data_IF_851537514969
#
_entry.id   IF_851537514969
#
_cell.length_a   1.000
_cell.length_b   1.000
_cell.length_c   1.000
_cell.angle_alpha   90.00
_cell.angle_beta   90.00
_cell.angle_gamma   90.00
#
_symmetry.space_group_name_H-M   'P 1'
#
loop_
_entity.id
_entity.type
_entity.pdbx_description
1 polymer ?
#
# COMPACT_ATOMS: atom_id res chain seq x y z
N UNK A 1 5.26 1.71 -12.89
CA UNK A 1 5.52 2.68 -11.87
C UNK A 1 5.02 2.32 -10.77
N UNK A 2 5.17 2.27 -9.64
CA UNK A 2 4.53 2.51 -8.39
C UNK A 2 4.04 4.09 -8.43
N UNK A 3 2.60 3.99 -8.30
CA UNK A 3 2.26 5.44 -7.79
C UNK A 3 2.08 5.69 -6.27
N UNK A 4 2.63 6.84 -5.85
CA UNK A 4 2.72 7.34 -4.62
C UNK A 4 1.53 7.75 -3.99
N UNK A 5 0.77 7.71 -3.38
CA UNK A 5 -0.49 8.36 -3.34
C UNK A 5 -0.46 9.17 -1.69
N UNK A 6 -0.89 9.75 -1.64
CA UNK A 6 -0.74 10.59 -0.25
C UNK A 6 -1.04 9.76 0.89
N UNK A 7 -2.26 9.20 1.15
CA UNK A 7 -2.32 8.50 2.03
C UNK A 7 -2.75 7.25 1.10
N UNK A 8 -2.45 5.89 1.25
CA UNK A 8 -2.98 4.77 1.29
C UNK A 8 -2.67 3.69 2.21
N UNK A 9 -3.92 2.53 2.49
CA UNK A 9 -4.08 1.37 2.85
C UNK A 9 -3.90 0.74 2.06
N UNK A 10 -2.98 -0.58 1.84
CA UNK A 10 -2.45 -1.52 1.05
C UNK A 10 -1.85 -2.96 1.83
N UNK A 11 -3.10 -4.45 1.57
CA UNK A 11 -2.23 -5.45 2.15
C UNK A 11 -1.76 -5.88 1.30
N UNK A 12 -0.91 -6.72 2.16
CA UNK A 12 0.69 -7.17 1.59
C UNK A 12 0.62 -9.27 1.95
N UNK A 13 0.43 -10.07 0.92
CA UNK A 13 0.18 -11.40 1.68
C UNK A 13 1.73 -11.70 2.63
N UNK A 14 2.89 -11.00 2.19
CA UNK A 14 4.18 -11.18 3.09
C UNK A 14 5.03 -10.00 3.51
N UNK A 15 5.82 -10.05 4.47
CA UNK A 15 6.96 -9.02 4.55
C UNK A 15 7.70 -8.91 3.54
N UNK A 16 7.81 -10.20 2.65
CA UNK A 16 8.90 -10.02 1.56
C UNK A 16 8.07 -9.02 0.34
N UNK A 17 7.04 -8.94 0.29
CA UNK A 17 6.60 -8.38 -0.41
C UNK A 17 6.24 -6.93 -0.05
N UNK A 18 6.17 -6.43 1.11
CA UNK A 18 5.97 -5.79 1.71
C UNK A 18 7.58 -4.73 1.32
N UNK A 19 8.83 -5.51 1.45
CA UNK A 19 10.07 -5.28 1.79
C UNK A 19 10.51 -4.72 0.20
N UNK A 20 10.04 -5.63 -0.71
CA UNK A 20 9.96 -4.97 -2.33
C UNK A 20 9.25 -3.82 -2.50
N UNK A 21 7.92 -3.68 -2.30
CA UNK A 21 7.20 -2.50 -2.43
C UNK A 21 8.29 -1.19 -1.97
N UNK A 22 8.38 -0.95 -0.49
CA UNK A 22 9.45 0.00 -0.29
C UNK A 22 10.51 0.28 -0.82
N UNK A 23 11.62 -1.38 -1.16
CA UNK A 23 12.54 -0.95 -1.91
C UNK A 23 11.56 0.39 -3.62
N UNK A 24 11.29 -0.04 -4.11
CA UNK A 24 10.76 0.68 -5.53
C UNK A 24 9.99 1.63 -4.81
N UNK A 25 9.60 1.81 -3.65
CA UNK A 25 9.33 3.58 -3.08
C UNK A 25 10.42 4.27 -2.77
N UNK A 26 11.83 3.25 -2.23
CA UNK A 26 13.15 4.46 -2.20
C UNK A 26 13.63 4.67 -3.50
N UNK A 27 13.89 3.70 -4.66
CA UNK A 27 14.27 4.14 -5.78
C UNK A 27 13.66 5.02 -6.32
N UNK A 28 12.39 5.14 -6.27
CA UNK A 28 11.22 6.08 -7.18
C UNK A 28 11.70 7.27 -6.04
N UNK A 29 11.71 7.28 -5.05
CA UNK A 29 12.07 8.82 -4.38
C UNK A 29 13.52 9.44 -4.53
N UNK A 30 14.78 8.57 -4.71
CA UNK A 30 15.62 8.94 -5.06
C UNK A 30 15.87 9.67 -6.65
N UNK A 31 15.01 8.69 -7.57
CA UNK A 31 14.51 9.13 -8.92
C UNK A 31 14.38 10.96 -8.84
N UNK A 32 13.03 11.29 -7.90
CA UNK A 32 13.09 12.36 -7.65
C UNK A 32 13.83 13.67 -7.30
N UNK A 33 14.06 13.00 -6.43
CA UNK A 33 15.18 13.33 -5.27
C UNK A 33 16.25 14.11 -6.44
N UNK A 34 16.67 13.30 -7.34
CA UNK A 34 17.79 13.86 -8.32
C UNK A 34 17.00 14.69 -9.15
N UNK A 35 16.16 14.44 -9.67
CA UNK A 35 15.29 15.29 -10.73
C UNK A 35 15.40 16.60 -10.54
N UNK A 36 14.58 16.91 -8.79
CA UNK A 36 14.54 18.09 -8.28
C UNK A 36 15.84 18.69 -8.04
N UNK A 37 17.12 18.19 -7.62
CA UNK A 37 18.44 18.64 -7.32
C UNK A 37 18.58 19.12 -8.83
N UNK A 38 18.65 19.14 -9.62
CA UNK A 38 19.01 18.70 -11.03
C UNK A 38 18.17 20.31 -11.27
N UNK A 39 17.31 19.91 -11.41
CA UNK A 39 16.34 21.47 -11.75
C UNK A 39 16.73 22.55 -11.13
N UNK A 40 17.06 22.64 -10.06
CA UNK A 40 17.22 23.31 -9.02
C UNK A 40 18.17 24.12 -8.79
N UNK A 41 19.60 23.10 -9.95
CA UNK A 41 21.36 23.59 -9.66
C UNK A 41 21.08 24.23 -11.14
N UNK A 42 19.92 24.07 -12.10
CA UNK A 42 20.24 24.67 -13.21
C UNK A 42 19.01 26.38 -12.60
N UNK A 43 17.92 26.22 -12.04
CA UNK A 43 17.53 26.97 -11.48
C UNK A 43 18.41 28.48 -11.31
N UNK A 44 19.35 27.84 -9.75
CA UNK A 44 20.35 28.65 -9.56
C UNK A 44 21.51 29.59 -10.31
N UNK A 45 21.96 28.79 -11.59
CA UNK A 45 22.74 29.06 -12.43
C UNK A 45 22.13 29.83 -13.78
N UNK A 46 20.83 29.81 -14.06
CA UNK A 46 20.01 30.54 -14.90
C UNK A 46 19.90 32.28 -14.40
N UNK A 47 20.53 32.99 -15.43
CA UNK A 47 20.66 34.28 -15.26
C UNK A 47 19.14 34.96 -16.08
N UNK A 48 18.73 35.84 -15.36
CA UNK A 48 17.54 36.96 -16.05
C UNK A 48 16.16 36.41 -15.68
N UNK A 49 14.95 37.28 -16.04
CA UNK A 49 13.99 36.76 -15.76
C UNK A 49 12.90 38.19 -15.98
N UNK A 50 11.67 37.89 -16.37
CA UNK A 50 10.45 38.54 -16.52
C UNK A 50 9.78 38.86 -15.53
N UNK A 51 10.21 38.99 -14.60
CA UNK A 51 9.39 38.70 -13.14
C UNK A 51 8.78 39.98 -12.97
N UNK A 52 9.11 41.81 -13.05
CA UNK A 52 8.18 42.89 -12.88
C UNK A 52 7.27 42.66 -13.48
N UNK A 53 7.06 42.52 -15.05
CA UNK A 53 5.65 42.66 -16.06
C UNK A 53 4.44 41.11 -15.34
N UNK A 54 5.24 40.16 -15.21
CA UNK A 54 4.30 39.28 -14.33
C UNK A 54 3.97 39.57 -13.23
N UNK A 55 4.78 40.10 -12.02
CA UNK A 55 4.12 40.66 -10.63
C UNK A 55 2.99 41.75 -11.17
N UNK A 56 2.98 43.03 -11.65
CA UNK A 56 2.58 43.68 -12.84
C UNK A 56 0.56 42.97 -13.00
N UNK A 57 0.75 42.21 -13.55
CA UNK A 57 0.13 41.12 -13.60
C UNK A 57 -0.56 40.60 -12.57
N UNK A 58 -0.20 40.33 -12.30
CA UNK A 58 -1.05 39.51 -10.31
C UNK A 58 -1.60 40.69 -9.39
N UNK A 59 -0.71 42.11 -9.59
CA UNK A 59 -1.42 42.71 -8.82
C UNK A 59 -2.47 43.22 -9.80
N UNK A 60 -2.46 43.51 -10.90
CA UNK A 60 -3.86 44.31 -11.63
C UNK A 60 -4.91 43.49 -11.39
N UNK A 61 -5.11 42.28 -11.53
CA UNK A 61 -5.30 40.60 -11.40
C UNK A 61 -6.56 40.81 -9.94
N UNK A 62 -5.73 41.73 -8.90
CA UNK A 62 -6.01 42.05 -7.37
C UNK A 62 -5.81 40.94 -6.47
N UNK A 63 -4.57 40.24 -7.10
CA UNK A 63 -4.06 39.62 -5.83
C UNK A 63 -3.16 40.03 -4.76
N UNK A 64 -3.72 40.26 -3.70
CA UNK A 64 -3.04 40.71 -2.66
C UNK A 64 -2.08 39.93 -2.21
N UNK A 65 -0.49 41.25 -1.64
CA UNK A 65 0.76 40.34 -1.62
C UNK A 65 0.32 40.03 0.12
N UNK A 66 1.07 39.20 0.87
CA UNK A 66 1.24 39.28 2.08
C UNK A 66 2.65 39.65 2.28
N UNK A 67 2.37 40.78 3.06
CA UNK A 67 3.51 41.60 3.99
C UNK A 67 3.27 40.88 5.54
N UNK A 68 4.43 40.18 5.58
CA UNK A 68 4.90 39.09 7.06
C UNK A 68 4.56 40.22 8.11
N UNK A 69 3.39 40.27 9.00
CA UNK A 69 2.75 41.53 10.50
C UNK A 69 4.52 40.78 11.10
N UNK A 70 5.30 41.18 11.26
CA UNK A 70 6.50 41.40 12.49
C UNK A 70 7.49 42.36 12.23
N UNK A 71 7.24 43.70 13.03
CA UNK A 71 8.19 44.55 13.72
C UNK A 71 9.42 45.35 12.54
N UNK A 72 9.12 46.29 12.81
CA UNK A 72 9.91 47.30 12.41
C UNK A 72 11.52 47.38 13.12
N UNK A 73 12.49 46.44 12.14
CA UNK A 73 14.18 47.36 12.52
C UNK A 73 14.35 47.22 10.62
N UNK A 74 15.13 48.23 10.99
CA UNK A 74 16.23 48.87 9.43
C UNK A 74 17.25 47.93 8.97
N UNK A 75 16.75 46.70 8.17
CA UNK A 75 17.78 46.11 7.40
C UNK A 75 17.46 45.71 5.90
N UNK A 76 17.83 45.87 4.95
CA UNK A 76 17.32 45.61 3.99
C UNK A 76 17.22 44.35 3.46
N UNK A 77 15.74 43.56 3.48
CA UNK A 77 16.03 42.32 2.70
C UNK A 77 14.45 42.83 2.08
N UNK A 78 14.07 43.23 1.31
CA UNK A 78 12.77 43.01 0.29
C UNK A 78 11.88 41.73 0.77
N UNK A 79 11.21 41.62 1.51
CA UNK A 79 9.83 40.52 2.18
C UNK A 79 9.17 39.99 0.93
N UNK A 80 10.32 39.13 0.04
CA UNK A 80 10.15 37.64 -0.67
C UNK A 80 8.59 37.83 -0.36
N UNK A 81 7.68 38.01 -1.62
CA UNK A 81 6.33 38.63 -1.45
C UNK A 81 5.63 37.84 -2.47
N UNK A 82 5.04 36.62 -1.88
CA UNK A 82 4.05 35.95 -2.30
C UNK A 82 2.41 36.14 -2.26
N UNK A 83 1.93 36.23 -3.24
CA UNK A 83 0.62 36.72 -3.75
C UNK A 83 -0.38 35.90 -3.17
N UNK A 84 -1.53 35.93 -2.62
CA UNK A 84 -1.86 35.20 -1.54
C UNK A 84 -3.64 35.13 -2.78
N UNK A 85 -3.96 34.22 -2.93
CA UNK A 85 -5.57 34.07 -3.42
C UNK A 85 -5.95 32.76 -3.10
N UNK A 86 -7.14 33.07 -2.19
CA UNK A 86 -7.99 31.66 -1.56
C UNK A 86 -7.39 30.43 -0.79
N UNK A 87 -6.07 30.67 -0.72
CA UNK A 87 -5.53 29.94 -0.02
C UNK A 87 -3.91 29.25 -0.80
N UNK A 88 -3.96 29.65 -2.15
CA UNK A 88 -2.79 29.54 -2.82
C UNK A 88 -2.17 30.46 -2.89
N UNK A 89 -0.69 30.48 -2.91
CA UNK A 89 0.54 31.58 -2.79
C UNK A 89 0.89 31.01 -4.10
N UNK A 90 0.72 32.85 -5.12
CA UNK A 90 1.76 33.00 -6.28
C UNK A 90 3.26 33.81 -6.18
N UNK A 91 4.33 33.79 -7.05
CA UNK A 91 5.13 34.41 -6.81
C UNK A 91 5.72 34.29 -9.01
N UNK A 92 5.91 35.59 -8.98
CA UNK A 92 6.94 35.36 -10.21
C UNK A 92 8.53 35.27 -10.01
N UNK A 93 8.78 35.70 -8.91
CA UNK A 93 10.48 35.50 -8.51
C UNK A 93 11.07 34.36 -8.52
N UNK A 94 12.22 34.41 -8.87
CA UNK A 94 13.04 33.06 -9.23
C UNK A 94 13.65 32.39 -7.91
N UNK A 95 13.44 33.15 -6.61
CA UNK A 95 13.62 32.87 -5.34
C UNK A 95 12.79 31.99 -4.91
N UNK A 96 11.57 32.86 -4.89
CA UNK A 96 10.04 31.98 -4.50
C UNK A 96 10.05 30.74 -5.41
N UNK A 97 10.66 30.37 -6.48
CA UNK A 97 10.84 29.03 -6.98
C UNK A 97 11.91 28.24 -6.64
N UNK A 98 13.11 28.91 -6.21
CA UNK A 98 13.87 28.04 -5.73
C UNK A 98 13.58 27.25 -4.03
N UNK A 99 12.83 28.51 -3.51
CA UNK A 99 12.00 28.44 -2.01
C UNK A 99 11.50 26.65 -2.13
N UNK A 100 10.53 26.76 -3.24
CA UNK A 100 9.87 25.56 -3.70
C UNK A 100 10.61 23.94 -3.54
N UNK A 101 11.25 24.23 -4.67
CA UNK A 101 12.53 23.20 -4.83
C UNK A 101 13.23 22.77 -3.75
N UNK A 102 13.74 24.08 -2.90
CA UNK A 102 14.16 23.45 -1.32
C UNK A 102 13.22 22.56 -0.43
N UNK A 103 11.81 23.10 -0.28
CA UNK A 103 10.90 22.64 0.66
C UNK A 103 10.62 21.30 0.14
N UNK A 104 10.37 21.00 -1.25
CA UNK A 104 10.42 19.77 -1.87
C UNK A 104 11.17 18.53 -1.68
N UNK A 105 12.68 19.41 -1.61
CA UNK A 105 13.93 18.28 -1.82
C UNK A 105 14.21 18.19 -0.42
N UNK A 106 13.98 18.76 1.17
CA UNK A 106 13.81 18.04 2.28
C UNK A 106 12.46 17.48 2.36
N UNK A 107 11.73 17.52 1.71
CA UNK A 107 10.34 16.61 1.95
C UNK A 107 10.68 15.35 1.84
N UNK A 108 11.16 15.34 0.46
CA UNK A 108 11.97 14.25 -0.07
C UNK A 108 13.19 13.15 0.40
N UNK A 109 13.73 13.99 0.79
CA UNK A 109 14.66 13.57 1.72
C UNK A 109 14.32 12.57 3.33
N UNK A 110 13.46 13.50 4.21
CA UNK A 110 12.62 12.79 4.87
C UNK A 110 11.82 11.76 4.42
N UNK A 111 11.08 11.59 3.90
CA UNK A 111 10.41 10.47 3.34
C UNK A 111 11.58 9.29 3.17
N UNK A 112 12.54 9.40 2.41
CA UNK A 112 13.56 8.94 1.75
C UNK A 112 14.19 8.08 2.95
N UNK A 113 14.69 8.96 4.06
CA UNK A 113 15.26 8.43 5.43
C UNK A 113 14.16 7.47 5.83
N UNK A 114 13.37 7.79 6.41
CA UNK A 114 11.75 6.94 6.82
C UNK A 114 11.53 5.44 6.08
N UNK A 115 11.59 5.81 4.95
CA UNK A 115 11.99 4.46 4.27
C UNK A 115 12.69 3.21 4.36
N UNK A 116 14.37 3.90 5.11
CA UNK A 116 15.56 3.62 4.59
C UNK A 116 15.27 2.94 6.10
N UNK A 117 14.74 3.15 7.59
CA UNK A 117 14.62 2.94 8.16
C UNK A 117 13.37 1.87 8.70
N UNK A 118 12.60 1.73 7.63
CA UNK A 118 11.33 1.40 7.75
C UNK A 118 11.49 -0.08 7.14
N UNK A 119 12.78 -0.08 6.29
CA UNK A 119 12.83 -1.48 5.46
C UNK A 119 13.95 -2.07 6.36
N UNK A 120 14.93 -1.61 7.15
CA UNK A 120 15.39 -1.98 8.39
C UNK A 120 14.55 -3.22 9.47
N UNK A 121 13.66 -1.89 9.66
CA UNK A 121 12.76 -2.23 10.64
C UNK A 121 11.80 -3.95 10.59
N UNK A 122 11.66 -3.86 9.02
CA UNK A 122 11.08 -5.03 8.53
C UNK A 122 11.89 -6.07 8.31
N UNK A 123 13.07 -6.05 7.94
CA UNK A 123 14.36 -6.94 7.89
C UNK A 123 14.33 -7.87 8.97
N UNK A 124 14.74 -6.68 10.48
CA UNK A 124 14.37 -7.37 11.39
C UNK A 124 13.41 -7.86 11.73
N UNK A 125 11.81 -7.87 11.49
CA UNK A 125 10.99 -8.28 11.87
C UNK A 125 10.71 -9.74 10.93
N UNK A 126 11.62 -9.85 9.75
CA UNK A 126 11.36 -11.06 9.24
C UNK A 126 12.63 -11.65 9.89
N UNK A 127 13.64 -11.26 10.27
CA UNK A 127 14.56 -12.25 11.31
C UNK A 127 13.96 -12.75 12.38
N UNK A 128 13.27 -12.28 13.03
CA UNK A 128 12.18 -12.78 14.87
C UNK A 128 11.29 -13.75 14.00
N UNK A 129 11.20 -13.92 12.64
CA UNK A 129 10.02 -15.36 12.25
C UNK A 129 8.54 -14.85 11.98
N UNK A 130 8.18 -13.48 12.05
CA UNK A 130 6.86 -13.49 11.77
C UNK A 130 6.60 -13.96 10.07
N UNK A 131 5.72 -15.02 10.25
CA UNK A 131 5.69 -15.99 9.14
C UNK A 131 5.29 -15.40 7.79
N UNK A 132 4.86 -16.23 6.80
CA UNK A 132 4.48 -16.17 5.97
C UNK A 132 2.52 -16.66 5.70
N UNK A 133 2.62 -16.90 7.19
CA UNK A 133 1.13 -17.24 6.66
C UNK A 133 0.17 -16.30 7.51
N UNK A 134 0.53 -14.77 7.69
CA UNK A 134 0.21 -13.68 8.11
C UNK A 134 -0.37 -12.59 7.05
N UNK A 135 -1.34 -11.77 6.81
CA UNK A 135 -1.62 -10.85 6.33
C UNK A 135 -1.21 -9.51 6.79
N UNK A 136 -0.50 -8.99 5.82
CA UNK A 136 -0.05 -7.33 6.56
C UNK A 136 -0.89 -6.02 5.63
N UNK A 137 -1.82 -5.57 6.34
CA UNK A 137 -2.85 -4.24 5.84
C UNK A 137 -1.93 -3.22 6.57
N UNK A 138 -0.96 -2.40 5.82
CA UNK A 138 0.07 -1.50 5.78
C UNK A 138 -1.35 -0.11 5.58
N UNK A 139 -0.84 0.74 6.99
CA UNK A 139 -1.15 2.49 6.24
C UNK A 139 0.21 3.22 6.07
N UNK A 140 0.00 3.93 4.99
CA UNK A 140 0.55 4.80 4.36
C UNK A 140 0.61 6.36 4.11
N UNK A 141 1.58 7.09 4.59
CA UNK A 141 1.41 8.34 4.27
C UNK A 141 2.43 9.18 3.81
N UNK A 142 2.32 9.27 2.51
CA UNK A 142 2.93 10.16 1.32
C UNK A 142 3.72 8.68 1.37
N UNK A 143 3.35 8.08 0.54
CA UNK A 143 4.24 6.17 0.25
C UNK A 143 5.45 5.85 1.59
N UNK A 144 5.30 6.42 2.54
CA UNK A 144 5.98 5.36 3.81
C UNK A 144 4.64 4.58 4.92
N UNK A 145 5.12 3.93 5.33
CA UNK A 145 4.74 3.12 6.30
C UNK A 145 4.93 3.72 7.41
N UNK A 146 3.43 3.89 8.01
CA UNK A 146 3.42 4.49 9.26
C UNK A 146 2.82 3.22 10.26
N UNK A 147 1.64 2.62 9.80
CA UNK A 147 1.05 1.73 10.52
C UNK A 147 1.21 0.52 9.73
N UNK A 148 1.07 -0.58 10.55
CA UNK A 148 0.74 -2.13 10.20
C UNK A 148 0.09 -2.54 11.37
N UNK A 149 -0.90 -2.95 10.69
CA UNK A 149 -1.86 -4.06 11.05
C UNK A 149 -1.79 -5.49 10.36
N UNK A 150 -1.89 -6.51 10.96
CA UNK A 150 -1.25 -8.20 11.22
C UNK A 150 -2.45 -9.05 11.39
N UNK A 151 -2.47 -9.49 10.33
CA UNK A 151 -4.00 -10.92 10.91
C UNK A 151 -3.46 -12.10 10.09
N UNK A 152 -3.92 -13.02 10.84
CA UNK A 152 -3.62 -14.72 9.92
C UNK A 152 -4.06 -14.78 9.32
N UNK A 153 -3.37 -15.23 7.79
CA UNK A 153 -3.59 -15.15 6.75
C UNK A 153 -4.94 -16.09 6.55
N UNK A 154 -6.21 -15.69 6.70
CA UNK A 154 -7.65 -16.43 6.90
C UNK A 154 -7.64 -18.15 5.56
N UNK A 155 -8.14 -18.37 6.15
CA UNK A 155 -8.71 -19.77 5.47
C UNK A 155 -9.13 -19.15 4.08
N UNK A 156 -8.68 -18.77 3.27
CA UNK A 156 -8.98 -18.38 1.66
C UNK A 156 -10.58 -17.78 1.84
N UNK A 157 -10.42 -16.52 1.61
CA UNK A 157 -12.15 -16.09 1.62
C UNK A 157 -12.62 -16.79 0.14
N UNK A 158 -13.47 -17.32 0.98
CA UNK A 158 -14.70 -17.77 0.23
C UNK A 158 -14.23 -16.88 -1.49
N UNK A 159 -14.07 -17.31 -2.53
CA UNK A 159 -13.99 -17.72 -3.90
C UNK A 159 -15.89 -17.59 -4.41
N UNK A 160 -16.28 -16.20 -4.39
CA UNK A 160 -17.41 -16.79 -5.64
C UNK A 160 -17.21 -16.67 -6.70
N UNK A 161 -17.21 -18.03 -7.05
CA UNK A 161 -17.70 -18.42 -8.69
C UNK A 161 -19.14 -18.06 -9.14
N UNK A 162 -18.92 -17.03 -9.63
CA UNK A 162 -20.18 -16.40 -10.64
C UNK A 162 -20.43 -17.16 -11.67
N UNK A 163 -21.23 -18.19 -11.40
CA UNK A 163 -21.56 -18.53 -13.10
C UNK A 163 -22.69 -18.09 -13.33
N UNK A 164 -23.19 -17.41 -14.62
CA UNK A 164 -23.88 -16.78 -14.76
C UNK A 164 -24.27 -17.72 -16.43
N UNK A 165 -25.83 -18.53 -16.01
CA UNK A 165 -26.25 -19.24 -17.32
C UNK A 165 -27.10 -18.14 -18.04
N UNK A 166 -27.19 -17.67 -19.21
CA UNK A 166 -27.94 -16.85 -20.02
C UNK A 166 -28.61 -18.13 -20.89
N UNK A 167 -30.04 -18.33 -20.47
CA UNK A 167 -30.79 -18.81 -21.07
C UNK A 167 -31.49 -17.81 -22.19
N UNK A 168 -31.24 -18.05 -22.93
CA UNK A 168 -32.52 -17.05 -23.94
C UNK A 168 -33.09 -18.52 -25.07
N UNK A 169 -33.91 -18.44 -24.73
CA UNK A 169 -34.77 -19.53 -25.14
C UNK A 169 -35.98 -19.08 -25.20
N UNK A 170 -36.48 -18.12 -26.35
CA UNK A 170 -38.05 -18.14 -27.00
C UNK A 170 -38.23 -19.26 -27.15
N UNK A 171 -39.21 -20.20 -27.23
CA UNK A 171 -39.84 -20.83 -27.66
C UNK A 171 -40.90 -20.74 -27.94
N UNK A 172 -41.48 -20.06 -29.38
CA UNK A 172 -42.78 -19.59 -29.34
C UNK A 172 -43.95 -20.40 -29.27
N UNK A 173 -44.68 -20.52 -28.46
CA UNK A 173 -45.89 -20.40 -28.01
C UNK A 173 -47.09 -21.29 -29.23
N UNK A 174 -47.42 -22.26 -29.02
CA UNK A 174 -48.68 -23.13 -29.56
C UNK A 174 -48.77 -22.53 -31.30
N UNK A 175 -48.56 -23.73 -31.91
CA UNK A 175 -50.09 -23.96 -32.89
C UNK A 175 -50.34 -25.79 -32.25
N UNK A 176 -51.42 -25.85 -32.17
CA UNK A 176 -51.95 -27.25 -31.02
C UNK A 176 -52.52 -27.73 -32.48
N UNK A 177 -52.67 -29.21 -32.00
CA UNK A 177 -53.47 -30.35 -33.01
C UNK A 177 -52.74 -31.86 -32.91
N UNK A 178 -53.05 -32.67 -32.12
CA UNK A 178 -54.44 -33.60 -31.46
C UNK A 178 -53.36 -34.43 -30.09
N UNK A 179 -54.89 -35.02 -29.75
CA UNK A 179 -54.15 -35.70 -28.94
C UNK A 179 -54.50 -37.59 -29.10
N UNK A 180 -53.91 -38.90 -27.95
CA UNK A 180 -54.55 -39.92 -27.90
C UNK A 180 -52.93 -40.53 -28.19
N UNK A 181 -52.39 -41.97 -27.52
CA UNK A 181 -53.11 -42.68 -26.53
C UNK A 181 -52.03 -43.22 -25.90
N UNK A 182 -52.17 -43.57 -24.36
CA UNK A 182 -51.51 -44.79 -23.38
C UNK A 182 -50.47 -45.78 -23.57
N UNK A 183 -49.43 -46.25 -23.12
CA UNK A 183 -49.39 -47.90 -21.92
C UNK A 183 -47.67 -48.12 -22.48
N UNK A 184 -47.41 -48.79 -21.70
CA UNK A 184 -47.72 -49.91 -20.94
C UNK A 184 -45.99 -49.47 -20.16
N UNK A 185 -45.73 -50.73 -19.07
CA UNK A 185 -44.75 -50.66 -17.89
C UNK A 185 -43.91 -51.64 -18.84
N UNK A 186 -42.89 -51.60 -17.78
CA UNK A 186 -42.00 -52.75 -17.27
C UNK A 186 -40.67 -52.32 -16.57
N UNK A 187 -40.62 -52.43 -15.42
CA UNK A 187 -39.92 -53.56 -14.40
C UNK A 187 -38.48 -53.84 -15.12
N UNK A 188 -37.72 -53.56 -14.11
CA UNK A 188 -36.78 -54.71 -13.46
C UNK A 188 -36.07 -54.42 -12.29
N UNK A 189 -36.36 -54.86 -10.97
CA UNK A 189 -35.05 -54.79 -9.66
C UNK A 189 -34.04 -55.47 -9.98
N UNK A 190 -32.74 -55.27 -9.29
CA UNK A 190 -32.70 -56.28 -8.22
C UNK A 190 -31.05 -55.26 -7.59
N UNK A 191 -30.89 -54.51 -6.76
CA UNK A 191 -30.75 -55.31 -5.52
C UNK A 191 -29.30 -56.11 -5.23
N UNK A 192 -28.19 -55.80 -4.24
CA UNK A 192 -27.75 -56.35 -3.27
C UNK A 192 -26.31 -56.12 -2.78
N UNK A 193 -26.81 -55.80 -1.48
CA UNK A 193 -26.15 -55.39 -0.14
C UNK A 193 -24.71 -56.86 -0.09
N UNK A 194 -24.04 -56.81 0.63
CA UNK A 194 -23.62 -57.34 1.68
C UNK A 194 -22.04 -57.20 2.23
N UNK A 195 -21.74 -56.14 3.10
CA UNK A 195 -21.11 -56.65 4.28
C UNK A 195 -19.86 -57.35 3.87
N UNK A 196 -19.04 -57.28 5.12
CA UNK A 196 -18.75 -57.10 6.78
C UNK A 196 -17.08 -57.14 7.09
N UNK A 197 -16.80 -56.54 8.07
CA UNK A 197 -16.17 -56.97 9.46
C UNK A 197 -14.62 -57.12 9.31
N UNK A 198 -13.82 -57.08 10.21
CA UNK A 198 -13.64 -56.23 11.61
C UNK A 198 -12.68 -57.07 11.99
N UNK A 199 -11.61 -56.68 13.19
CA UNK A 199 -10.92 -57.24 14.18
C UNK A 199 -9.33 -56.19 13.74
N UNK A 200 -8.98 -55.44 14.48
CA UNK A 200 -8.99 -55.57 16.10
C UNK A 200 -7.40 -55.70 16.55
N UNK A 201 -7.28 -55.51 18.42
CA UNK A 201 -6.19 -55.95 19.12
C UNK A 201 -4.27 -55.62 18.79
N UNK A 202 -3.79 -55.33 19.48
CA UNK A 202 -3.38 -54.85 20.86
C UNK A 202 -2.35 -54.32 21.38
N UNK A 203 -1.80 -53.97 22.59
CA UNK A 203 -1.10 -54.13 23.51
C UNK A 203 0.50 -54.00 22.82
N UNK A 204 1.30 -53.69 23.59
CA UNK A 204 1.71 -53.45 25.02
C UNK A 204 3.12 -52.49 25.20
N UNK A 205 3.12 -51.65 26.22
CA UNK A 205 3.99 -51.47 27.30
C UNK A 205 5.34 -51.39 27.20
N UNK A 206 5.41 -49.88 28.24
CA UNK A 206 6.61 -49.87 28.98
C UNK A 206 7.98 -49.60 28.10
N UNK A 207 9.38 -48.82 28.90
CA UNK A 207 9.49 -48.89 30.18
C UNK A 207 10.40 -47.39 30.47
N UNK A 208 10.49 -46.71 31.86
CA UNK A 208 11.88 -46.01 32.53
C UNK A 208 12.40 -46.66 33.00
N UNK A 209 13.56 -46.22 33.25
CA UNK A 209 13.96 -45.12 34.42
C UNK A 209 14.80 -44.66 34.75
N UNK A 210 15.54 -43.58 35.13
CA UNK A 210 16.07 -42.79 36.16
C UNK A 210 17.61 -42.35 35.90
N UNK A 211 17.50 -41.24 36.59
CA UNK A 211 18.70 -40.24 37.43
C UNK A 211 20.32 -40.28 36.39
N UNK A 212 20.36 -38.86 36.83
CA UNK A 212 21.48 -38.95 38.05
C UNK A 212 21.81 -37.11 38.23
N UNK A 213 22.07 -36.81 39.40
CA UNK A 213 22.09 -35.80 39.96
C UNK A 213 23.64 -35.22 39.73
N UNK A 214 24.27 -33.60 39.56
CA UNK A 214 24.98 -32.98 40.22
C UNK A 214 25.12 -32.16 39.61
N UNK A 215 25.62 -30.30 40.57
CA UNK A 215 26.14 -30.09 41.50
C UNK A 215 26.97 -29.37 41.27
N UNK A 216 27.05 -28.10 42.16
CA UNK A 216 28.12 -27.00 42.03
C UNK A 216 28.56 -26.19 40.79
N UNK A 217 29.00 -24.62 41.44
CA UNK A 217 29.31 -23.91 42.17
C UNK A 217 29.76 -23.07 41.68
N UNK A 218 30.39 -21.55 42.02
CA UNK A 218 31.03 -20.90 42.07
C UNK A 218 30.89 -19.20 40.53
N UNK A 219 30.24 -18.27 41.12
CA UNK A 219 31.24 -17.35 41.23
C UNK A 219 31.34 -16.36 40.21
N UNK A 220 31.39 -14.89 39.78
CA UNK A 220 31.42 -14.29 41.18
C UNK A 220 30.71 -12.31 41.17
#
# INVERSE_FOLDING_TARGET
>A
MNRIFPVEIRNFPSLSELSTYIEKGISWYGTFLKEYNENLGELLREQGGNAEELEKRLREKGLARQSGKKNKKKGASSSEEWFSYKGLMFSAEKQNKAEIFFEAVDKIKTNLERLKETKTLIEELRKIGLGSDLVYSVYFVDGVPEKIFVEPAGKAAPKYKLEMFLSTSMEPFASTMQPEETQATSEETEASEEKTADNKDDAEKAEQPKQEKSKKKSGE
#
